data_IF_423807731941
#
_entry.id   IF_423807731941
#
_cell.length_a   1.000
_cell.length_b   1.000
_cell.length_c   1.000
_cell.angle_alpha   90.00
_cell.angle_beta   90.00
_cell.angle_gamma   90.00
#
_symmetry.space_group_name_H-M   'P 1'
#
loop_
_entity.id
_entity.type
_entity.pdbx_description
1 polymer ?
#
# COMPACT_ATOMS: atom_id res chain seq x y z
N UNK A 1 -1.64 19.15 7.40
CA UNK A 1 -1.31 17.84 7.46
C UNK A 1 -2.18 16.90 6.72
N UNK A 2 -1.80 16.22 5.62
CA UNK A 2 -2.85 15.71 4.39
C UNK A 2 -3.00 14.36 4.70
N UNK A 3 -4.51 14.17 5.34
CA UNK A 3 -5.16 12.87 5.80
C UNK A 3 -5.37 12.21 3.98
N UNK A 4 -5.62 10.59 4.49
CA UNK A 4 -5.35 9.59 3.69
C UNK A 4 -7.32 9.66 3.66
N UNK A 5 -7.55 9.59 2.41
CA UNK A 5 -8.85 9.36 1.87
C UNK A 5 -9.88 8.20 2.67
N UNK A 6 -11.02 7.90 2.14
CA UNK A 6 -11.86 7.27 3.07
C UNK A 6 -11.81 5.63 2.30
N UNK A 7 -11.12 5.51 1.11
CA UNK A 7 -11.01 4.40 0.49
C UNK A 7 -9.24 3.66 0.82
N UNK A 8 -8.92 4.59 1.94
CA UNK A 8 -7.31 4.48 2.09
C UNK A 8 -6.30 4.31 0.66
N UNK A 9 -6.74 5.81 0.21
CA UNK A 9 -5.60 5.98 -0.60
C UNK A 9 -5.77 7.37 -0.91
N UNK A 10 -4.92 8.37 -1.63
CA UNK A 10 -4.55 9.53 -1.63
C UNK A 10 -3.55 9.47 -3.09
N UNK A 11 -3.73 11.05 -3.59
CA UNK A 11 -2.82 11.64 -4.85
C UNK A 11 -1.38 11.96 -4.28
N UNK A 12 -0.74 11.63 -5.11
CA UNK A 12 0.73 12.03 -5.09
C UNK A 12 0.81 13.16 -5.49
N UNK A 13 1.58 14.22 -4.75
CA UNK A 13 1.60 15.54 -4.62
C UNK A 13 2.68 15.97 -5.54
N UNK A 14 3.14 15.12 -5.92
CA UNK A 14 4.81 14.96 -7.37
C UNK A 14 3.96 14.71 -8.61
N UNK A 15 3.22 13.37 -8.66
CA UNK A 15 3.11 13.26 -10.59
C UNK A 15 1.83 13.03 -10.23
N UNK A 16 0.50 13.14 -9.27
CA UNK A 16 -0.85 13.37 -9.70
C UNK A 16 -1.16 11.59 -9.65
N UNK A 17 -0.38 10.50 -9.58
CA UNK A 17 -0.97 9.33 -9.20
C UNK A 17 -1.42 8.88 -8.46
N UNK A 18 -2.34 8.24 -7.87
CA UNK A 18 -2.76 7.08 -6.78
C UNK A 18 -1.47 7.04 -6.02
N UNK A 19 -1.98 6.86 -5.13
CA UNK A 19 -0.71 6.44 -3.93
C UNK A 19 -1.70 5.43 -2.83
N UNK A 20 -0.86 3.85 -2.55
CA UNK A 20 -1.29 2.69 -2.01
C UNK A 20 -0.69 2.95 -0.67
N UNK A 21 -1.32 2.21 -0.07
CA UNK A 21 -0.44 1.85 1.46
C UNK A 21 -0.22 0.68 0.88
N UNK A 22 1.10 0.42 1.67
CA UNK A 22 2.78 -0.46 1.57
C UNK A 22 2.85 -0.99 2.82
N UNK A 23 3.26 -0.55 3.76
CA UNK A 23 3.43 -0.39 5.37
C UNK A 23 2.71 0.26 5.89
N UNK A 24 2.62 -0.64 7.25
CA UNK A 24 1.98 0.04 8.41
C UNK A 24 3.32 0.00 9.61
N UNK A 25 3.18 1.12 10.21
CA UNK A 25 4.17 0.93 11.59
C UNK A 25 3.84 2.00 12.40
N UNK A 26 3.93 1.78 13.76
CA UNK A 26 3.98 2.52 14.78
C UNK A 26 2.50 3.96 14.86
N UNK A 27 1.65 3.27 14.32
CA UNK A 27 0.21 4.38 14.03
C UNK A 27 0.96 5.14 13.24
N UNK A 28 1.64 5.01 11.71
CA UNK A 28 1.55 5.91 10.58
C UNK A 28 1.40 4.52 9.83
N UNK A 29 1.31 5.13 8.04
CA UNK A 29 1.07 4.41 7.30
C UNK A 29 1.66 4.89 6.52
N UNK A 30 2.91 3.92 5.17
CA UNK A 30 3.54 4.52 4.39
C UNK A 30 2.82 4.11 3.14
N UNK A 31 2.57 4.78 2.10
CA UNK A 31 1.86 4.89 0.71
C UNK A 31 3.05 4.53 0.14
N UNK A 32 2.76 4.58 -1.11
CA UNK A 32 3.49 4.61 -2.48
C UNK A 32 2.85 5.10 -3.93
N UNK A 33 3.34 5.39 -4.71
CA UNK A 33 2.79 5.57 -6.26
C UNK A 33 3.45 4.91 -7.07
N UNK A 34 2.64 4.32 -8.42
CA UNK A 34 3.27 3.58 -9.55
C UNK A 34 5.02 3.97 -9.58
N UNK A 35 5.07 5.36 -9.85
CA UNK A 35 6.64 6.12 -9.75
C UNK A 35 7.32 5.93 -8.28
N UNK A 36 7.08 5.10 -7.47
CA UNK A 36 7.86 5.09 -6.14
C UNK A 36 8.20 6.15 -5.55
N UNK A 37 7.29 7.21 -5.46
CA UNK A 37 7.34 8.09 -4.31
C UNK A 37 6.59 7.78 -3.45
N UNK A 38 6.95 8.06 -2.26
CA UNK A 38 6.63 7.37 -1.19
C UNK A 38 6.11 8.73 -0.01
N UNK A 39 5.17 8.61 0.98
CA UNK A 39 4.25 9.34 1.89
C UNK A 39 4.26 8.61 2.92
N UNK A 40 4.47 9.21 4.01
CA UNK A 40 3.88 9.22 5.89
C UNK A 40 3.36 9.80 5.57
N UNK A 41 2.20 9.16 6.58
CA UNK A 41 0.85 9.66 7.08
C UNK A 41 0.18 9.20 8.70
N UNK A 42 -0.56 9.73 9.63
CA UNK A 42 -1.31 9.05 10.15
C UNK A 42 -1.83 8.29 9.94
N UNK A 43 -1.83 6.66 10.86
CA UNK A 43 -2.70 5.89 10.49
C UNK A 43 -3.99 6.47 11.36
N UNK A 44 -5.36 6.25 10.11
CA UNK A 44 -6.75 5.76 10.25
C UNK A 44 -7.25 5.99 12.10
N UNK A 45 -8.08 6.51 12.56
CA UNK A 45 -8.24 6.56 14.18
C UNK A 45 -9.78 5.55 13.67
N UNK A 46 -10.44 5.95 12.36
CA UNK A 46 -11.40 4.95 12.00
C UNK A 46 -11.10 3.83 12.13
N UNK A 47 -11.86 2.41 12.69
CA UNK A 47 -11.27 1.40 12.62
C UNK A 47 -11.73 0.48 11.16
N UNK A 48 -12.43 0.78 10.76
CA UNK A 48 -13.09 0.48 9.13
C UNK A 48 -11.92 0.86 7.83
N UNK A 49 -11.65 2.33 8.28
CA UNK A 49 -10.60 2.48 7.28
C UNK A 49 -9.26 1.90 7.72
N UNK A 50 -8.93 1.88 9.35
CA UNK A 50 -7.44 0.85 9.76
C UNK A 50 -7.25 -0.51 8.61
N UNK A 51 -8.86 -0.96 8.68
CA UNK A 51 -9.05 -2.35 7.97
C UNK A 51 -8.57 -2.49 7.31
N UNK A 52 -9.33 -1.48 6.12
CA UNK A 52 -8.82 -0.93 4.86
C UNK A 52 -7.74 -1.14 4.02
N UNK A 53 -6.63 -0.30 5.03
CA UNK A 53 -5.27 -0.40 4.81
C UNK A 53 -4.80 -1.67 4.91
N UNK A 54 -5.02 -2.38 5.98
CA UNK A 54 -4.58 -3.77 6.30
C UNK A 54 -4.41 -4.43 4.96
N UNK A 55 -6.20 -4.35 4.66
CA UNK A 55 -6.41 -5.24 3.74
C UNK A 55 -5.73 -4.79 2.46
N UNK A 56 -5.21 -3.65 2.16
CA UNK A 56 -4.34 -3.32 1.15
C UNK A 56 -3.06 -4.01 1.26
N UNK A 57 -2.38 -3.64 2.30
CA UNK A 57 -0.78 -4.20 2.47
C UNK A 57 -1.00 -5.63 2.83
N UNK A 58 -1.78 -6.68 2.87
CA UNK A 58 -2.04 -8.09 2.70
C UNK A 58 -2.56 -8.34 1.04
N UNK A 59 -3.45 -7.63 0.30
CA UNK A 59 -3.13 -8.23 -0.66
C UNK A 59 -2.01 -8.07 -2.05
N UNK A 60 -1.52 -7.11 -1.23
CA UNK A 60 -0.11 -6.24 -2.32
C UNK A 60 0.90 -7.49 -1.91
N UNK A 61 1.18 -7.80 -0.51
CA UNK A 61 1.82 -9.06 -0.08
C UNK A 61 1.39 -10.31 -0.87
N UNK A 62 0.31 -10.57 -0.70
CA UNK A 62 -0.11 -12.23 -1.82
C UNK A 62 0.31 -11.50 -3.32
N UNK A 63 -0.07 -10.60 -4.15
CA UNK A 63 0.47 -10.52 -5.09
C UNK A 63 1.56 -10.44 -5.48
N UNK A 64 2.65 -10.31 -4.82
CA UNK A 64 3.82 -10.30 -4.74
C UNK A 64 4.23 -11.84 -4.48
N UNK A 65 3.87 -12.53 -3.52
CA UNK A 65 4.24 -13.77 -2.98
C UNK A 65 3.70 -14.88 -4.93
N UNK A 66 2.38 -14.78 -4.75
CA UNK A 66 2.29 -15.16 -5.84
C UNK A 66 3.05 -14.85 -7.59
N UNK A 67 3.21 -13.58 -7.59
CA UNK A 67 4.65 -13.57 -8.85
C UNK A 67 5.44 -14.61 -8.65
N UNK A 68 6.18 -14.42 -7.16
CA UNK A 68 7.80 -15.13 -6.56
C UNK A 68 7.11 -17.11 -7.23
N UNK A 69 6.16 -17.16 -6.41
CA UNK A 69 5.79 -18.50 -6.92
C UNK A 69 5.93 -19.58 -8.18
N UNK A 70 5.42 -17.96 -8.92
CA UNK A 70 5.25 -18.39 -10.87
C UNK A 70 6.57 -18.61 -11.29
N UNK A 71 7.92 -17.35 -10.88
CA UNK A 71 9.12 -17.21 -11.22
C UNK A 71 9.56 -18.97 -10.29
N UNK A 72 9.70 -19.00 -9.52
CA UNK A 72 10.55 -20.21 -9.04
C UNK A 72 9.84 -21.15 -9.89
N UNK A 73 8.20 -21.76 -10.58
CA UNK A 73 7.83 -22.80 -11.22
C UNK A 73 8.44 -22.31 -12.82
N UNK A 74 8.93 -21.56 -13.47
CA UNK A 74 9.64 -21.01 -14.28
C UNK A 74 11.38 -21.53 -14.84
N UNK A 75 12.18 -21.55 -13.87
CA UNK A 75 12.95 -22.24 -13.46
C UNK A 75 13.37 -23.62 -12.72
N UNK A 76 12.57 -24.36 -13.12
CA UNK A 76 12.89 -26.08 -13.48
C UNK A 76 12.49 -26.53 -14.69
N UNK A 77 13.92 -26.75 -15.12
CA UNK A 77 13.77 -27.51 -16.92
C UNK A 77 13.77 -28.76 -16.39
#
# INVERSE_FOLDING_TARGET
MTEIGADATRDCERCHLPMMPIAESAGTVTLECANRHHSTVPLPRDGAARERVRSWIARRGAQLHAQHERWEAEEDP
#
